data_IF_068275440752
#
_entry.id   IF_068275440752
#
_cell.length_a   1.000
_cell.length_b   1.000
_cell.length_c   1.000
_cell.angle_alpha   90.00
_cell.angle_beta   90.00
_cell.angle_gamma   90.00
#
_symmetry.space_group_name_H-M   'P 1'
#
loop_
_entity.id
_entity.type
_entity.pdbx_description
1 polymer ?
#
# COMPACT_ATOMS: atom_id res chain seq x y z
N UNK A 1 20.71 3.88 23.73
CA UNK A 1 20.84 2.32 23.30
C UNK A 1 20.04 2.75 21.76
N UNK A 2 20.97 2.06 20.61
CA UNK A 2 20.12 1.75 19.78
C UNK A 2 19.08 0.83 19.26
N UNK A 3 17.88 1.56 19.69
CA UNK A 3 16.81 0.27 18.76
C UNK A 3 16.39 -0.18 17.85
N UNK A 4 17.60 0.43 16.64
CA UNK A 4 17.68 -0.66 15.55
C UNK A 4 18.44 -1.90 15.77
N UNK A 5 18.58 -2.38 17.10
CA UNK A 5 19.25 -3.57 17.24
C UNK A 5 18.13 -4.51 17.65
N UNK A 6 17.01 -4.40 18.03
CA UNK A 6 15.21 -5.02 18.17
C UNK A 6 15.11 -5.22 17.00
N UNK A 7 15.83 -5.22 15.85
CA UNK A 7 15.51 -5.72 14.89
C UNK A 7 16.36 -7.08 14.23
N UNK A 8 15.80 -8.30 14.68
CA UNK A 8 16.72 -9.52 14.41
C UNK A 8 17.46 -9.89 12.67
N UNK A 9 16.95 -8.94 11.94
CA UNK A 9 17.77 -8.94 10.71
C UNK A 9 18.45 -7.55 10.44
N UNK A 10 18.73 -6.43 11.42
CA UNK A 10 19.24 -5.54 11.52
C UNK A 10 20.67 -6.00 12.30
N UNK A 11 21.95 -5.72 11.56
CA UNK A 11 23.77 -5.38 11.82
C UNK A 11 24.16 -4.74 12.10
N UNK A 12 23.97 -3.67 13.04
CA UNK A 12 24.85 -2.36 13.06
C UNK A 12 25.94 -2.53 13.51
N UNK A 13 26.70 -3.72 13.62
CA UNK A 13 27.52 -4.01 14.39
C UNK A 13 29.26 -4.78 13.84
N UNK A 14 29.22 -4.59 11.95
CA UNK A 14 30.32 -5.25 11.28
C UNK A 14 31.49 -4.69 12.10
N UNK A 15 32.41 -4.69 13.14
CA UNK A 15 33.40 -4.33 13.92
C UNK A 15 34.62 -4.27 12.44
N UNK A 16 34.64 -5.42 11.71
CA UNK A 16 35.71 -5.68 10.70
C UNK A 16 35.56 -4.83 9.34
N UNK A 17 34.20 -4.33 9.30
CA UNK A 17 33.63 -3.51 7.85
C UNK A 17 33.49 -2.32 8.29
N UNK A 18 33.07 -1.42 9.16
CA UNK A 18 32.29 -0.40 9.28
C UNK A 18 31.19 -0.49 8.58
N UNK A 19 30.37 -1.54 8.29
CA UNK A 19 29.55 -1.42 7.36
C UNK A 19 27.64 -1.93 8.70
N UNK A 20 26.86 -1.11 8.59
CA UNK A 20 25.45 -1.60 8.70
C UNK A 20 24.80 -2.25 7.87
N UNK A 21 24.76 -3.61 8.23
CA UNK A 21 23.22 -4.36 7.40
C UNK A 21 21.74 -4.21 7.92
N UNK A 22 20.95 -4.00 7.24
CA UNK A 22 19.81 -3.39 7.43
C UNK A 22 18.76 -4.46 6.55
N UNK A 23 19.54 -5.44 6.14
CA UNK A 23 18.62 -7.11 5.66
C UNK A 23 20.16 -7.99 5.96
N UNK A 24 19.83 -8.83 6.86
CA UNK A 24 20.56 -10.15 7.02
C UNK A 24 19.75 -11.36 7.46
N UNK A 25 19.31 -12.05 6.15
CA UNK A 25 18.38 -13.08 6.38
C UNK A 25 19.28 -14.59 5.89
N UNK A 26 18.89 -15.62 7.14
CA UNK A 26 19.91 -16.53 7.37
C UNK A 26 19.20 -17.62 5.93
N UNK A 27 18.15 -16.98 5.74
CA UNK A 27 17.59 -18.08 3.83
C UNK A 27 16.82 -17.32 3.22
N UNK A 28 17.15 -16.25 2.20
CA UNK A 28 16.63 -15.53 1.28
C UNK A 28 16.00 -16.36 0.26
N UNK A 29 15.72 -17.66 0.39
CA UNK A 29 14.86 -18.41 -0.48
C UNK A 29 13.42 -18.38 0.23
N UNK A 30 13.26 -18.52 1.40
CA UNK A 30 12.18 -18.66 2.69
C UNK A 30 11.11 -17.21 2.35
N UNK A 31 10.01 -17.17 1.89
CA UNK A 31 9.27 -16.15 2.09
C UNK A 31 8.60 -16.21 3.37
N UNK A 32 8.31 -17.16 4.01
CA UNK A 32 7.82 -16.71 5.60
C UNK A 32 8.77 -16.18 6.67
N UNK A 33 10.06 -16.87 6.06
CA UNK A 33 11.00 -15.55 6.84
C UNK A 33 11.11 -14.31 6.63
N UNK A 34 10.59 -13.71 5.21
CA UNK A 34 10.34 -12.54 5.35
C UNK A 34 9.07 -11.98 5.69
N UNK A 35 8.30 -12.48 5.68
CA UNK A 35 6.78 -12.59 6.73
C UNK A 35 6.86 -12.38 8.30
N UNK A 36 7.68 -12.68 8.77
CA UNK A 36 8.13 -13.13 9.82
C UNK A 36 9.20 -11.41 10.17
N UNK A 37 10.11 -11.32 9.82
CA UNK A 37 10.47 -10.00 9.87
C UNK A 37 9.62 -9.11 9.60
N UNK A 38 8.68 -8.78 8.39
CA UNK A 38 7.97 -7.87 8.12
C UNK A 38 7.00 -7.14 9.63
N UNK A 39 6.84 -8.71 10.22
CA UNK A 39 5.99 -8.42 11.55
C UNK A 39 6.59 -8.01 12.56
N UNK A 40 8.53 -8.36 12.68
CA UNK A 40 9.33 -7.92 13.85
C UNK A 40 9.11 -6.04 13.59
N UNK A 41 9.17 -5.96 12.41
CA UNK A 41 9.32 -4.43 11.49
C UNK A 41 8.28 -3.82 11.92
N UNK A 42 6.80 -4.12 11.72
CA UNK A 42 5.81 -3.82 12.38
C UNK A 42 5.76 -3.37 13.72
N UNK A 43 5.92 -4.28 14.42
CA UNK A 43 5.63 -4.33 15.97
C UNK A 43 6.91 -3.29 16.91
N UNK A 44 7.97 -3.26 16.08
CA UNK A 44 9.48 -2.09 15.58
C UNK A 44 8.93 -0.98 15.99
N UNK A 45 8.16 -0.52 14.57
CA UNK A 45 7.25 1.05 14.88
C UNK A 45 6.36 1.07 15.81
N UNK A 46 5.61 0.04 15.58
CA UNK A 46 4.54 0.47 16.64
C UNK A 46 5.08 0.78 18.31
N UNK A 47 5.76 0.18 18.66
CA UNK A 47 6.70 0.30 19.86
C UNK A 47 7.59 1.78 19.79
N UNK A 48 7.69 1.95 18.71
CA UNK A 48 9.14 3.37 18.47
C UNK A 48 8.09 4.40 17.43
N UNK A 49 7.37 4.51 17.71
CA UNK A 49 6.73 5.57 16.60
C UNK A 49 7.49 6.76 15.83
N UNK A 50 8.39 7.07 16.94
CA UNK A 50 9.34 8.11 16.28
C UNK A 50 10.13 7.64 15.36
N UNK A 51 10.18 6.36 15.37
CA UNK A 51 11.58 5.44 14.10
C UNK A 51 10.47 5.41 12.61
N UNK A 52 9.27 5.40 12.81
CA UNK A 52 8.52 5.63 11.49
C UNK A 52 9.04 7.00 10.65
N UNK A 53 9.94 7.90 10.80
CA UNK A 53 10.28 9.22 10.05
C UNK A 53 11.66 9.07 10.41
N UNK A 54 12.57 7.89 10.30
CA UNK A 54 13.65 7.74 10.47
C UNK A 54 14.58 6.88 9.33
N UNK A 55 13.76 6.64 7.99
CA UNK A 55 14.50 6.23 6.64
C UNK A 55 14.36 5.03 6.80
N UNK A 56 14.11 3.68 8.16
CA UNK A 56 14.96 2.81 8.28
C UNK A 56 14.10 1.79 7.41
N UNK A 57 13.04 1.89 6.66
CA UNK A 57 12.35 1.05 5.83
C UNK A 57 12.94 1.35 4.49
N UNK A 58 13.69 2.48 4.06
CA UNK A 58 14.22 2.73 2.91
C UNK A 58 15.83 1.91 2.54
N UNK A 59 16.16 1.80 4.13
CA UNK A 59 17.55 1.24 4.40
C UNK A 59 17.60 0.31 4.18
N UNK A 60 16.47 -0.41 4.81
CA UNK A 60 16.34 -2.22 4.34
C UNK A 60 15.99 -2.66 3.09
N UNK A 61 15.96 -1.66 2.15
CA UNK A 61 15.60 -1.48 0.74
C UNK A 61 16.48 -1.60 -0.40
N UNK A 62 17.46 -0.37 0.40
CA UNK A 62 18.71 -0.34 -0.49
C UNK A 62 19.69 -1.06 -0.22
N UNK A 63 19.88 -2.16 0.88
CA UNK A 63 20.37 -3.20 1.09
C UNK A 63 20.00 -3.70 1.04
N UNK A 64 18.88 -4.54 0.87
CA UNK A 64 18.70 -5.75 -0.38
C UNK A 64 18.49 -5.53 -1.63
N UNK A 65 18.64 -4.49 -1.72
CA UNK A 65 18.90 -4.18 -3.42
C UNK A 65 20.79 -4.32 -3.65
N UNK A 66 21.30 -3.74 -2.89
CA UNK A 66 22.84 -3.70 -2.72
C UNK A 66 23.69 -5.09 -2.67
N UNK A 67 22.77 -6.17 -1.90
CA UNK A 67 23.03 -7.45 -1.79
C UNK A 67 22.79 -8.25 -2.71
N UNK A 68 21.75 -7.64 -3.57
CA UNK A 68 21.29 -8.86 -4.82
C UNK A 68 19.96 -9.35 -4.85
N UNK A 69 19.58 -9.30 -2.96
CA UNK A 69 18.12 -10.16 -2.22
C UNK A 69 16.78 -9.18 -2.78
N UNK A 70 17.00 -7.79 -3.63
CA UNK A 70 15.76 -7.13 -3.52
C UNK A 70 14.87 -7.94 -4.69
N UNK A 71 15.23 -9.17 -5.03
CA UNK A 71 14.35 -10.39 -6.12
C UNK A 71 14.04 -11.25 -5.31
N UNK A 72 14.41 -11.54 -4.19
CA UNK A 72 13.95 -12.52 -3.37
C UNK A 72 13.12 -13.59 -2.77
N UNK A 73 13.09 -14.32 -2.46
CA UNK A 73 11.45 -14.67 -1.51
C UNK A 73 11.17 -14.29 -0.51
N UNK A 74 12.24 -14.01 0.03
CA UNK A 74 12.28 -13.47 1.32
C UNK A 74 11.86 -12.41 1.38
N UNK A 75 12.64 -11.11 0.41
CA UNK A 75 12.35 -9.53 0.24
C UNK A 75 10.56 -9.96 -0.24
N UNK A 76 9.84 -10.33 -0.72
CA UNK A 76 8.71 -10.30 -1.62
C UNK A 76 7.98 -10.96 -0.34
N UNK A 77 8.13 -11.99 0.83
CA UNK A 77 7.55 -11.98 1.67
C UNK A 77 7.57 -10.64 2.79
N UNK A 78 8.66 -9.67 2.81
CA UNK A 78 9.00 -9.10 3.61
C UNK A 78 7.70 -7.99 3.01
N UNK A 79 7.75 -6.98 1.83
CA UNK A 79 6.82 -6.01 1.42
C UNK A 79 5.74 -6.52 1.20
N UNK A 80 5.30 -7.97 0.64
CA UNK A 80 4.05 -7.83 0.48
C UNK A 80 3.20 -8.16 2.20
N UNK A 81 4.01 -8.39 3.05
CA UNK A 81 3.57 -8.16 4.20
C UNK A 81 3.18 -7.13 4.51
N UNK A 82 4.28 -6.02 4.36
CA UNK A 82 3.98 -4.48 4.72
C UNK A 82 2.65 -4.04 3.89
N UNK A 83 2.49 -4.25 2.87
CA UNK A 83 1.23 -3.72 2.02
C UNK A 83 0.49 -4.34 2.36
N UNK A 84 -0.06 -5.63 3.31
CA UNK A 84 -1.06 -5.98 4.04
C UNK A 84 -1.31 -5.35 5.25
N UNK A 85 -0.30 -4.54 6.03
CA UNK A 85 -0.07 -3.60 7.23
C UNK A 85 -0.94 -2.45 6.51
N UNK A 86 -0.38 -1.55 5.77
CA UNK A 86 -0.42 -0.67 4.70
C UNK A 86 -1.70 -0.79 3.93
N UNK A 87 -2.24 -1.60 3.83
CA UNK A 87 -3.58 -1.98 3.25
C UNK A 87 -4.55 -1.17 4.22
N UNK A 88 -5.54 -0.52 4.26
CA UNK A 88 -6.48 0.47 5.45
C UNK A 88 -7.05 -1.15 5.60
N UNK A 89 -6.75 -1.47 7.16
CA UNK A 89 -7.61 -2.45 7.43
C UNK A 89 -9.90 -1.96 7.84
N UNK A 90 -10.13 -2.17 7.09
CA UNK A 90 -11.54 -1.54 7.40
C UNK A 90 -12.12 -1.41 8.83
N UNK A 91 -11.22 -0.30 9.32
CA UNK A 91 -12.04 0.16 10.62
C UNK A 91 -13.35 0.14 10.08
N UNK A 92 -14.29 -0.13 11.12
CA UNK A 92 -15.72 0.07 11.33
C UNK A 92 -15.42 1.13 11.82
N UNK A 93 -15.16 2.42 11.51
CA UNK A 93 -15.78 3.89 11.30
C UNK A 93 -17.32 4.35 11.50
N UNK A 94 -17.71 4.21 12.71
CA UNK A 94 -18.32 4.46 13.27
C UNK A 94 -19.37 5.89 12.24
N UNK A 95 -20.66 5.82 11.75
CA UNK A 95 -20.61 6.35 10.49
C UNK A 95 -21.50 7.54 11.32
N UNK A 96 -20.65 8.51 11.58
CA UNK A 96 -20.87 9.93 11.74
C UNK A 96 -21.15 10.39 10.22
N UNK A 97 -22.63 10.51 10.60
CA UNK A 97 -23.50 11.06 8.69
C UNK A 97 -22.91 12.64 8.54
N UNK A 98 -21.60 12.97 7.87
CA UNK A 98 -21.27 13.95 7.30
C UNK A 98 -21.62 13.34 5.48
N UNK A 99 -21.18 13.95 5.12
CA UNK A 99 -21.44 14.12 3.65
C UNK A 99 -20.54 12.99 3.12
N UNK A 100 -20.14 11.60 2.90
CA UNK A 100 -18.96 11.12 3.02
C UNK A 100 -18.67 11.66 1.62
N UNK A 101 -17.50 11.93 1.32
CA UNK A 101 -16.46 12.09 -0.05
C UNK A 101 -16.41 10.64 -0.24
N UNK A 102 -17.12 10.13 -1.64
CA UNK A 102 -16.91 8.60 -2.12
C UNK A 102 -15.21 8.57 -2.83
N UNK A 103 -14.39 8.55 -2.53
CA UNK A 103 -12.96 8.77 -2.76
C UNK A 103 -12.93 7.25 -3.49
N UNK A 104 -11.96 6.95 -4.45
CA UNK A 104 -11.20 5.88 -4.58
C UNK A 104 -10.96 4.71 -3.48
N UNK A 105 -10.45 4.92 -2.89
CA UNK A 105 -9.76 3.99 -1.49
C UNK A 105 -11.36 3.44 -0.72
N UNK A 106 -12.52 4.67 -0.69
CA UNK A 106 -13.62 4.23 0.00
C UNK A 106 -14.91 3.12 -1.21
N UNK A 107 -14.47 3.47 -2.20
CA UNK A 107 -15.46 2.52 -3.23
C UNK A 107 -14.61 1.12 -3.30
N UNK A 108 -13.06 1.43 -3.80
CA UNK A 108 -12.64 0.47 -3.25
C UNK A 108 -12.88 -0.77 -2.65
N UNK A 109 -12.63 -0.06 -1.05
CA UNK A 109 -12.84 -1.09 0.41
C UNK A 109 -14.52 -1.49 -0.23
N UNK A 110 -15.28 -0.76 -0.41
CA UNK A 110 -16.61 -1.28 -0.96
C UNK A 110 -16.93 -2.60 -1.67
N UNK A 111 -15.88 -2.45 -2.67
CA UNK A 111 -16.09 -4.07 -3.38
C UNK A 111 -14.99 -4.47 -3.29
N UNK A 112 -14.37 -4.50 -2.28
CA UNK A 112 -13.73 -5.44 -1.62
C UNK A 112 -12.53 -5.66 -2.61
N UNK A 113 -11.78 -4.58 -3.18
CA UNK A 113 -10.40 -4.72 -4.09
C UNK A 113 -9.65 -2.75 -3.58
N UNK A 114 -8.64 -3.35 -4.11
CA UNK A 114 -7.06 -2.80 -3.82
C UNK A 114 -7.39 -0.97 -4.59
N UNK A 115 -7.33 -0.11 -4.07
CA UNK A 115 -7.33 1.37 -4.83
C UNK A 115 -6.52 1.09 -6.30
N UNK A 116 -5.79 0.66 -6.48
CA UNK A 116 -4.93 0.00 -7.72
C UNK A 116 -5.78 -0.71 -9.04
N UNK A 117 -6.20 -1.29 -8.38
CA UNK A 117 -7.67 -3.14 -9.09
C UNK A 117 -8.49 -1.74 -9.39
N UNK A 118 -9.64 -0.96 -8.36
CA UNK A 118 -10.32 -0.15 -9.15
C UNK A 118 -9.71 0.82 -10.25
N UNK A 119 -8.60 1.73 -10.01
CA UNK A 119 -8.03 2.56 -11.08
C UNK A 119 -7.65 2.20 -12.23
N UNK A 120 -7.26 1.02 -12.64
CA UNK A 120 -7.35 0.05 -13.71
C UNK A 120 -8.32 -0.54 -14.30
N UNK A 121 -9.47 -0.53 -13.30
CA UNK A 121 -10.85 -0.73 -14.44
C UNK A 121 -11.52 0.72 -14.73
N UNK A 122 -11.10 1.20 -13.73
CA UNK A 122 -11.82 2.79 -14.42
C UNK A 122 -11.31 2.95 -15.83
N UNK A 123 -9.80 2.83 -15.64
CA UNK A 123 -9.55 2.99 -17.18
C UNK A 123 -9.72 2.37 -17.82
N UNK A 124 -10.21 0.77 -17.82
CA UNK A 124 -10.36 0.17 -19.08
C UNK A 124 -12.09 0.43 -19.24
N UNK A 125 -12.78 1.07 -18.12
CA UNK A 125 -14.04 1.70 -18.29
C UNK A 125 -14.00 2.66 -19.60
N UNK A 126 -12.71 3.34 -19.79
CA UNK A 126 -12.69 5.08 -20.40
C UNK A 126 -12.82 5.96 -18.95
N UNK A 127 -13.06 6.10 -17.86
CA UNK A 127 -13.51 6.90 -16.80
C UNK A 127 -12.11 7.50 -16.52
N UNK A 128 -11.10 7.11 -16.95
CA UNK A 128 -9.68 7.78 -15.89
C UNK A 128 -8.98 7.18 -16.92
N UNK A 129 -7.84 8.87 -17.46
CA UNK A 129 -7.00 8.86 -18.28
C UNK A 129 -6.10 7.21 -18.20
N UNK A 130 -5.41 6.47 -18.05
CA UNK A 130 -4.72 5.44 -18.08
C UNK A 130 -3.04 6.51 -17.44
N UNK A 131 -2.57 7.14 -18.15
CA UNK A 131 -1.14 8.04 -17.81
C UNK A 131 -1.49 8.50 -16.37
N UNK A 132 -2.62 9.84 -16.51
CA UNK A 132 -2.43 10.76 -15.49
C UNK A 132 -3.41 10.49 -14.26
N UNK A 133 -4.18 9.43 -14.69
CA UNK A 133 -5.57 8.96 -13.18
C UNK A 133 -6.75 9.88 -13.43
N UNK A 134 -7.01 10.83 -14.47
CA UNK A 134 -7.63 12.03 -14.08
C UNK A 134 -8.85 11.54 -15.13
N UNK A 135 -9.99 12.06 -14.90
CA UNK A 135 -11.45 11.64 -15.50
C UNK A 135 -11.37 11.97 -16.74
N UNK A 136 -11.88 12.34 -17.27
CA UNK A 136 -11.96 12.10 -19.09
C UNK A 136 -13.21 13.03 -18.93
N UNK A 137 -13.22 13.67 -19.79
CA UNK A 137 -14.67 14.47 -19.98
C UNK A 137 -15.85 14.10 -20.17
N UNK A 138 -16.25 12.58 -20.47
CA UNK A 138 -17.13 11.92 -20.89
C UNK A 138 -18.16 11.51 -18.99
N UNK A 139 -16.37 11.21 -18.59
CA UNK A 139 -16.95 10.81 -17.05
C UNK A 139 -17.23 11.85 -16.16
N UNK A 140 -17.29 13.17 -16.26
CA UNK A 140 -17.54 13.90 -15.91
C UNK A 140 -18.53 14.48 -16.58
N UNK A 141 -19.18 14.34 -17.98
CA UNK A 141 -20.72 14.89 -18.54
C UNK A 141 -21.61 13.77 -18.19
N UNK A 142 -21.02 12.93 -18.47
CA UNK A 142 -21.86 11.31 -17.54
C UNK A 142 -22.62 11.74 -16.18
N UNK A 143 -21.74 12.53 -15.54
CA UNK A 143 -22.22 12.39 -14.07
C UNK A 143 -21.45 11.67 -13.35
N UNK A 144 -20.83 10.47 -13.62
CA UNK A 144 -20.09 9.26 -12.92
C UNK A 144 -19.04 9.62 -11.98
N UNK A 145 -17.85 10.49 -12.29
CA UNK A 145 -17.04 11.03 -11.51
C UNK A 145 -17.26 12.53 -11.42
N UNK A 146 -16.77 13.32 -10.45
CA UNK A 146 -16.75 14.57 -10.30
C UNK A 146 -15.16 14.91 -9.84
N UNK A 147 -15.02 15.97 -10.42
CA UNK A 147 -13.90 16.41 -9.61
C UNK A 147 -13.68 16.77 -8.40
N UNK A 148 -12.65 17.48 -7.69
CA UNK A 148 -12.54 17.66 -6.21
C UNK A 148 -11.30 17.34 -5.83
N UNK A 149 -10.60 18.80 -5.56
CA UNK A 149 -8.94 19.37 -5.37
C UNK A 149 -8.66 18.64 -3.95
N UNK A 150 -9.83 17.88 -3.16
CA UNK A 150 -9.73 17.55 -1.91
C UNK A 150 -9.75 16.30 -1.50
N UNK A 151 -9.45 15.55 -3.03
CA UNK A 151 -9.14 13.93 -3.37
C UNK A 151 -8.14 13.41 -3.67
N UNK A 152 -7.44 12.62 -2.83
CA UNK A 152 -5.97 12.45 -3.19
C UNK A 152 -5.51 11.75 -4.55
N UNK A 153 -6.72 11.25 -5.64
CA UNK A 153 -6.49 11.28 -6.81
C UNK A 153 -6.77 12.94 -7.74
N UNK A 154 -7.77 13.97 -7.19
CA UNK A 154 -8.51 15.17 -7.55
C UNK A 154 -10.03 14.70 -8.20
N UNK A 155 -10.36 13.57 -7.60
CA UNK A 155 -11.83 13.08 -8.03
C UNK A 155 -12.66 12.49 -6.75
N UNK A 156 -13.46 12.07 -7.35
CA UNK A 156 -14.92 11.52 -6.30
C UNK A 156 -15.80 10.97 -7.47
N UNK A 157 -16.34 9.85 -6.68
CA UNK A 157 -17.36 9.23 -7.28
C UNK A 157 -18.57 9.99 -6.71
N UNK A 158 -19.42 10.21 -7.91
CA UNK A 158 -21.19 10.02 -7.78
C UNK A 158 -22.14 9.23 -7.26
N UNK A 159 -22.97 9.07 -6.50
CA UNK A 159 -24.09 7.92 -6.14
C UNK A 159 -24.52 7.20 -7.45
N UNK A 160 -24.04 7.43 -8.86
CA UNK A 160 -24.50 7.26 -10.27
C UNK A 160 -23.55 6.21 -10.48
N UNK A 161 -22.30 6.56 -10.08
CA UNK A 161 -20.90 6.49 -10.85
C UNK A 161 -20.35 4.90 -9.82
N UNK A 162 -20.72 4.95 -8.62
CA UNK A 162 -20.72 3.83 -7.72
C UNK A 162 -21.44 3.06 -7.97
N UNK A 163 -22.60 3.32 -7.98
CA UNK A 163 -23.71 1.87 -8.51
C UNK A 163 -23.36 1.26 -9.60
N UNK A 164 -23.27 1.87 -10.93
CA UNK A 164 -22.58 1.86 -11.96
C UNK A 164 -21.22 0.69 -11.99
N UNK A 165 -20.09 1.15 -10.79
CA UNK A 165 -19.17 0.28 -10.85
C UNK A 165 -19.48 -1.11 -10.11
N UNK A 166 -20.64 -1.02 -8.79
CA UNK A 166 -21.05 -2.23 -8.39
C UNK A 166 -21.32 -2.75 -8.99
N UNK A 167 -22.24 -2.94 -9.68
CA UNK A 167 -23.10 -3.54 -10.63
C UNK A 167 -22.04 -3.95 -11.76
N UNK A 168 -21.25 -3.31 -12.45
CA UNK A 168 -20.53 -3.43 -13.47
C UNK A 168 -19.06 -4.69 -13.25
N UNK A 169 -19.12 -4.34 -11.86
CA UNK A 169 -17.62 -5.37 -11.29
C UNK A 169 -18.29 -6.52 -10.87
N UNK A 170 -19.65 -6.50 -10.23
CA UNK A 170 -20.54 -7.85 -9.89
C UNK A 170 -20.80 -8.65 -11.14
N UNK A 171 -20.86 -8.19 -12.23
CA UNK A 171 -20.88 -8.78 -13.56
C UNK A 171 -19.69 -9.65 -14.43
N UNK A 172 -18.75 -9.06 -13.61
CA UNK A 172 -17.18 -9.57 -13.96
C UNK A 172 -17.15 -10.81 -13.18
N UNK A 173 -17.32 -10.47 -12.19
CA UNK A 173 -16.87 -12.08 -10.65
C UNK A 173 -18.14 -13.30 -10.81
N UNK A 174 -18.38 -13.17 -12.24
CA UNK A 174 -19.35 -14.35 -12.57
C UNK A 174 -18.57 -14.37 -14.03
#
# INVERSE_FOLDING_TARGET
>A
MNYLTELPFVDIFDAKNNNAFFWRVNNPLDYKCGEKNAQEFVRFVENYPFMNNSNVLYRIACDMSDSGLIKSESARGFFNTLDTFLTPKSSEVTKTRSRVRRTVSNVALDIGVTSLKLLNFLALLGWVDNATVQPNKEAIEEGVLRRNSKSPFGFIFTDKGERLIKSKYKALDK
#
